data_IF_616498236387
#
_entry.id   IF_616498236387
#
_cell.length_a   1.000
_cell.length_b   1.000
_cell.length_c   1.000
_cell.angle_alpha   90.00
_cell.angle_beta   90.00
_cell.angle_gamma   90.00
#
_symmetry.space_group_name_H-M   'P 1'
#
loop_
_entity.id
_entity.type
_entity.pdbx_description
1 polymer ?
#
# COMPACT_ATOMS: atom_id res chain seq x y z
N UNK A 1 10.57 11.15 -39.31
CA UNK A 1 10.81 11.47 -37.95
C UNK A 1 8.85 12.13 -37.02
N UNK A 2 8.68 10.91 -36.09
CA UNK A 2 7.40 11.39 -35.34
C UNK A 2 7.52 11.74 -34.02
N UNK A 3 6.75 13.36 -34.19
CA UNK A 3 6.92 14.31 -33.42
C UNK A 3 6.00 14.32 -32.34
N UNK A 4 6.47 14.97 -31.21
CA UNK A 4 6.59 14.95 -29.74
C UNK A 4 4.83 15.44 -29.29
N UNK A 5 4.03 14.93 -28.82
CA UNK A 5 2.99 15.28 -28.06
C UNK A 5 3.25 16.67 -26.80
N UNK A 6 2.60 17.75 -27.26
CA UNK A 6 2.24 19.27 -26.48
C UNK A 6 1.14 19.25 -26.44
N UNK A 7 0.59 19.31 -24.93
CA UNK A 7 -0.59 19.92 -24.60
C UNK A 7 -2.05 20.35 -24.72
N UNK A 8 -3.25 20.49 -24.18
CA UNK A 8 -3.49 21.79 -23.64
C UNK A 8 -4.74 20.96 -22.71
N UNK A 9 -5.72 22.08 -21.49
CA UNK A 9 -6.84 22.09 -21.41
C UNK A 9 -7.38 22.10 -19.97
N UNK A 10 -7.96 23.45 -19.78
CA UNK A 10 -8.15 23.65 -18.36
C UNK A 10 -9.32 23.61 -17.56
N UNK A 11 -9.01 23.52 -16.64
CA UNK A 11 -10.66 23.90 -15.17
C UNK A 11 -12.15 23.49 -15.91
N UNK A 12 -12.40 22.81 -14.86
CA UNK A 12 -14.21 22.80 -14.43
C UNK A 12 -14.79 21.48 -15.09
N UNK A 13 -15.28 20.23 -14.62
CA UNK A 13 -16.87 20.18 -14.26
C UNK A 13 -17.21 19.40 -13.56
N UNK A 14 -18.20 19.98 -12.43
CA UNK A 14 -18.60 18.84 -11.39
C UNK A 14 -19.95 17.63 -12.31
N UNK A 15 -19.42 16.60 -11.99
CA UNK A 15 -20.76 15.76 -11.90
C UNK A 15 -20.40 15.19 -10.90
N UNK A 16 -21.61 14.95 -9.85
CA UNK A 16 -22.82 14.91 -9.54
C UNK A 16 -22.95 13.68 -9.13
N UNK A 17 -24.09 13.69 -7.77
CA UNK A 17 -25.60 12.50 -7.85
C UNK A 17 -24.77 10.97 -7.82
N UNK A 18 -25.16 10.35 -7.15
CA UNK A 18 -25.83 9.30 -6.46
C UNK A 18 -26.13 7.96 -7.45
N UNK A 19 -24.97 7.21 -7.23
CA UNK A 19 -25.89 5.75 -7.33
C UNK A 19 -25.21 4.79 -5.84
N UNK A 20 -26.57 4.58 -5.75
CA UNK A 20 -26.56 3.53 -4.38
C UNK A 20 -25.99 2.13 -5.43
N UNK A 21 -25.44 1.13 -4.97
CA UNK A 21 -25.70 -0.33 -5.16
C UNK A 21 -25.88 -0.88 -4.18
N UNK A 22 -27.30 -1.13 -3.83
CA UNK A 22 -27.62 -1.84 -2.71
C UNK A 22 -26.98 -3.74 -2.69
N UNK A 23 -26.27 -4.03 -1.98
CA UNK A 23 -26.53 -5.85 -1.28
C UNK A 23 -25.62 -6.30 -2.20
N UNK A 24 -24.47 -6.72 -3.04
CA UNK A 24 -23.70 -8.37 -2.23
C UNK A 24 -22.70 -8.01 -1.50
N UNK A 25 -22.59 -8.53 -0.11
CA UNK A 25 -21.56 -8.91 0.28
C UNK A 25 -21.53 -10.82 -0.06
N UNK A 26 -20.26 -9.75 -0.95
CA UNK A 26 -19.33 -10.93 -1.14
C UNK A 26 -18.47 -10.47 0.08
N UNK A 27 -17.70 -11.50 0.40
CA UNK A 27 -16.58 -11.09 1.60
C UNK A 27 -15.45 -10.83 0.75
N UNK A 28 -15.40 -9.34 -0.06
CA UNK A 28 -13.78 -9.09 -0.52
C UNK A 28 -13.06 -9.16 0.45
N UNK A 29 -11.77 -9.36 0.24
CA UNK A 29 -11.02 -9.09 0.88
C UNK A 29 -10.68 -7.59 1.01
N UNK A 30 -10.88 -6.99 2.30
CA UNK A 30 -11.41 -5.47 2.87
C UNK A 30 -10.23 -4.97 2.02
N UNK A 31 -10.35 -4.02 1.03
CA UNK A 31 -9.39 -2.94 0.18
C UNK A 31 -8.86 -2.73 1.06
N UNK A 32 -8.14 -2.88 1.80
CA UNK A 32 -7.21 -2.03 3.08
C UNK A 32 -6.58 -3.50 4.37
N UNK A 33 -5.87 -3.40 4.92
CA UNK A 33 -5.17 -4.38 5.60
C UNK A 33 -5.71 -4.66 6.65
N UNK A 34 -6.68 -4.27 7.04
CA UNK A 34 -7.42 -4.82 8.40
C UNK A 34 -7.57 -5.92 8.79
N UNK A 35 -7.76 -7.13 7.45
CA UNK A 35 -7.14 -8.37 7.53
C UNK A 35 -6.31 -9.20 7.91
N UNK A 36 -4.95 -8.21 7.17
CA UNK A 36 -4.06 -8.91 7.83
C UNK A 36 -3.31 -9.42 8.32
N UNK A 37 -2.97 -10.73 8.54
CA UNK A 37 -2.26 -11.18 9.93
C UNK A 37 -1.03 -10.29 10.69
N UNK A 38 -0.59 -10.69 12.15
CA UNK A 38 -0.01 -10.34 12.60
C UNK A 38 1.38 -10.53 12.22
N UNK A 39 2.12 -9.76 11.79
CA UNK A 39 4.10 -10.22 11.38
C UNK A 39 4.75 -9.94 12.59
N UNK A 40 5.57 -10.73 12.71
CA UNK A 40 6.64 -9.93 13.46
C UNK A 40 7.82 -10.63 13.04
N UNK A 41 9.47 -10.59 13.80
CA UNK A 41 10.77 -10.94 13.19
C UNK A 41 10.75 -12.23 12.99
N UNK A 42 11.14 -12.92 12.06
CA UNK A 42 11.22 -14.33 11.25
C UNK A 42 10.09 -14.74 10.67
N UNK A 43 8.64 -14.03 10.36
CA UNK A 43 7.86 -13.95 9.64
C UNK A 43 8.63 -14.52 8.04
N UNK A 44 7.93 -14.35 7.31
CA UNK A 44 8.18 -14.77 5.72
C UNK A 44 6.94 -14.54 4.83
N UNK A 45 6.96 -14.34 3.94
CA UNK A 45 6.10 -14.55 2.32
C UNK A 45 5.51 -13.44 1.74
N UNK A 46 4.00 -13.41 1.48
CA UNK A 46 4.12 -12.51 0.75
C UNK A 46 3.49 -11.10 1.69
N UNK A 47 2.80 -11.34 2.77
CA UNK A 47 1.72 -10.35 3.43
C UNK A 47 3.56 -9.83 4.13
N UNK A 48 4.69 -9.85 4.12
CA UNK A 48 5.74 -9.76 4.37
C UNK A 48 6.10 -8.49 3.68
N UNK A 49 6.27 -9.09 2.12
CA UNK A 49 6.64 -8.17 1.07
C UNK A 49 5.46 -7.24 0.80
N UNK A 50 4.27 -7.40 0.80
CA UNK A 50 3.72 -6.16 1.11
C UNK A 50 3.55 -5.27 2.23
N UNK A 51 4.05 -5.42 3.54
CA UNK A 51 4.20 -4.60 4.72
C UNK A 51 5.92 -3.73 4.32
N UNK A 52 6.70 -4.79 3.83
CA UNK A 52 7.94 -3.97 2.94
C UNK A 52 7.76 -2.72 2.33
N UNK A 53 6.99 -3.07 0.92
CA UNK A 53 6.55 -2.26 0.03
C UNK A 53 5.88 -1.04 1.11
N UNK A 54 4.52 -1.08 1.60
CA UNK A 54 3.99 -0.18 2.44
C UNK A 54 5.25 0.58 3.29
N UNK A 55 5.81 0.07 3.68
CA UNK A 55 7.01 0.91 4.51
C UNK A 55 7.63 1.71 3.78
N UNK A 56 7.87 1.50 2.51
CA UNK A 56 8.45 2.76 1.68
C UNK A 56 7.66 3.65 1.35
N UNK A 57 6.12 3.05 1.13
CA UNK A 57 5.34 4.73 0.90
C UNK A 57 4.98 5.28 2.36
N UNK A 58 5.36 4.58 3.09
CA UNK A 58 5.83 5.30 4.70
C UNK A 58 6.89 6.20 5.33
N UNK A 59 7.47 6.48 3.94
CA UNK A 59 8.75 7.06 4.39
C UNK A 59 10.02 6.42 4.73
N UNK A 60 9.98 4.59 5.13
CA UNK A 60 11.16 4.35 5.61
C UNK A 60 11.59 3.32 4.44
N UNK A 61 12.04 3.50 3.54
CA UNK A 61 12.50 3.17 2.11
C UNK A 61 14.54 3.04 2.75
N UNK A 62 15.27 4.11 3.31
CA UNK A 62 16.32 3.70 4.42
C UNK A 62 16.77 2.66 5.27
N UNK A 63 15.69 2.13 5.46
CA UNK A 63 15.61 1.42 6.89
C UNK A 63 15.20 -0.01 6.69
N UNK A 64 13.87 -0.35 6.08
CA UNK A 64 13.47 -0.89 5.61
C UNK A 64 14.20 -2.29 5.64
N UNK A 65 14.92 -2.30 4.34
CA UNK A 65 15.66 -2.85 3.63
C UNK A 65 15.11 -3.18 2.41
N UNK A 66 15.71 -4.38 1.43
CA UNK A 66 14.98 -5.34 0.38
C UNK A 66 13.70 -5.79 0.45
N UNK A 67 12.86 -5.77 -0.64
CA UNK A 67 11.61 -6.38 -0.45
C UNK A 67 11.45 -7.69 -0.76
N UNK A 68 12.43 -8.55 0.19
CA UNK A 68 12.34 -9.97 -0.20
C UNK A 68 11.73 -10.66 0.32
N UNK A 69 10.56 -10.57 1.16
CA UNK A 69 9.56 -11.45 1.98
C UNK A 69 10.33 -11.47 3.34
N UNK A 70 11.36 -11.16 3.74
CA UNK A 70 11.78 -11.88 4.90
C UNK A 70 12.05 -10.67 6.25
N UNK A 71 10.78 -10.78 7.32
CA UNK A 71 11.14 -9.92 8.27
C UNK A 71 12.08 -10.38 9.52
N UNK A 72 13.41 -9.56 8.99
CA UNK A 72 14.43 -9.05 9.30
C UNK A 72 14.65 -8.03 10.56
N UNK A 73 15.99 -7.77 11.16
CA UNK A 73 16.13 -6.83 11.74
C UNK A 73 15.96 -5.34 11.33
N UNK A 74 16.42 -4.93 9.95
CA UNK A 74 15.83 -3.50 8.97
C UNK A 74 14.70 -3.77 9.25
N UNK A 75 13.71 -4.33 8.57
CA UNK A 75 12.00 -4.19 8.45
C UNK A 75 11.47 -4.06 9.85
N UNK A 76 12.49 -4.73 11.18
CA UNK A 76 11.67 -4.65 12.11
C UNK A 76 11.78 -2.92 12.68
N UNK A 77 12.82 -2.59 13.14
CA UNK A 77 13.43 -1.37 12.94
C UNK A 77 12.53 -0.23 12.27
N UNK A 78 12.22 -0.30 10.98
CA UNK A 78 11.31 0.25 10.06
C UNK A 78 9.63 0.31 10.51
N UNK A 79 9.68 -1.29 11.29
CA UNK A 79 7.94 -1.53 11.76
C UNK A 79 8.01 -0.39 12.93
N UNK A 80 9.57 -0.09 14.02
CA UNK A 80 9.31 0.47 14.80
C UNK A 80 9.09 2.02 14.99
N UNK A 81 9.85 2.19 13.70
CA UNK A 81 10.31 4.28 13.16
C UNK A 81 8.60 4.07 12.65
N UNK A 82 7.48 3.47 11.98
CA UNK A 82 6.53 3.95 11.75
C UNK A 82 5.78 3.79 12.85
N UNK A 83 5.81 3.10 13.61
CA UNK A 83 5.06 2.70 14.73
C UNK A 83 5.34 4.11 15.96
N UNK A 84 6.05 4.79 16.04
CA UNK A 84 6.59 5.99 16.66
C UNK A 84 6.56 7.14 15.67
N UNK A 85 6.08 7.27 14.75
CA UNK A 85 6.14 8.54 14.00
C UNK A 85 4.30 8.51 14.04
N UNK A 86 3.87 7.37 14.16
CA UNK A 86 2.15 7.33 13.52
C UNK A 86 1.88 6.81 15.54
N UNK A 87 2.06 7.56 16.54
CA UNK A 87 1.81 7.23 17.68
C UNK A 87 1.21 6.17 18.22
N UNK A 88 1.55 5.03 17.73
CA UNK A 88 1.36 4.21 18.50
C UNK A 88 2.19 3.30 19.07
N UNK A 89 2.56 2.17 19.96
CA UNK A 89 3.42 1.18 20.71
C UNK A 89 4.54 0.70 19.87
N UNK A 90 5.41 1.12 20.28
CA UNK A 90 7.02 1.06 19.16
C UNK A 90 7.33 -0.10 19.30
N UNK A 91 6.57 -1.64 19.41
CA UNK A 91 6.92 -2.97 19.30
C UNK A 91 7.98 -3.54 18.60
N UNK A 92 7.33 -2.94 17.40
CA UNK A 92 8.42 -3.57 16.06
C UNK A 92 7.16 -5.03 15.80
N UNK A 93 6.39 -5.22 16.39
CA UNK A 93 4.92 -6.45 15.66
C UNK A 93 4.07 -5.44 14.64
N UNK A 94 4.02 -5.78 13.69
CA UNK A 94 2.99 -4.98 12.75
C UNK A 94 1.46 -5.98 13.01
N UNK A 95 0.80 -5.45 13.91
CA UNK A 95 -0.54 -6.57 14.51
C UNK A 95 -1.82 -5.27 14.21
N UNK A 96 -2.64 -5.81 14.20
CA UNK A 96 -4.47 -5.14 14.01
C UNK A 96 -4.13 -3.50 14.14
N UNK A 97 -3.44 -2.77 15.40
CA UNK A 97 -3.83 -1.09 14.91
C UNK A 97 -2.76 -1.08 13.89
N UNK A 98 -1.53 -1.53 14.03
CA UNK A 98 -0.67 -0.97 12.84
C UNK A 98 -1.23 -0.96 11.57
N UNK A 99 -2.06 -2.01 11.08
CA UNK A 99 -2.24 -2.42 9.80
C UNK A 99 -3.56 -1.36 9.64
N UNK A 100 -4.42 -1.04 10.93
CA UNK A 100 -5.48 -0.48 10.80
C UNK A 100 -4.98 1.41 10.36
N UNK A 101 -3.65 1.48 10.91
CA UNK A 101 -3.18 3.16 11.00
C UNK A 101 -2.91 2.59 9.34
N UNK A 102 -2.25 1.73 8.94
CA UNK A 102 -1.57 2.09 7.40
C UNK A 102 -3.14 1.92 6.28
N UNK A 103 -3.94 1.17 7.21
CA UNK A 103 -5.39 0.89 5.81
C UNK A 103 -6.03 3.02 5.90
N UNK A 104 -5.89 3.25 7.06
CA UNK A 104 -6.59 4.83 7.01
C UNK A 104 -5.35 5.88 5.79
N UNK A 105 -4.63 5.30 5.09
CA UNK A 105 -4.07 5.97 4.15
C UNK A 105 -4.16 5.47 2.33
N UNK A 106 -5.32 4.38 2.87
CA UNK A 106 -5.59 3.47 1.42
C UNK A 106 -6.79 4.34 0.75
N UNK A 107 -6.70 4.20 -0.29
CA UNK A 107 -7.82 5.37 -1.19
C UNK A 107 -8.17 4.22 -2.11
N UNK A 108 -9.54 3.86 -2.29
CA UNK A 108 -10.08 2.55 -3.41
C UNK A 108 -10.33 3.29 -4.53
N UNK A 109 -9.91 2.93 -5.64
CA UNK A 109 -10.42 3.61 -6.98
C UNK A 109 -11.40 2.37 -7.48
N UNK A 110 -11.04 1.62 -7.40
CA UNK A 110 -12.24 0.41 -7.81
C UNK A 110 -13.12 -0.20 -6.47
N UNK A 111 -13.82 -1.21 -6.93
CA UNK A 111 -14.23 -2.87 -6.27
C UNK A 111 -12.63 -3.63 -5.50
N UNK A 112 -11.75 -3.25 -6.79
CA UNK A 112 -10.52 -4.75 -6.97
C UNK A 112 -9.46 -4.25 -7.02
N UNK A 113 -9.33 -2.35 -7.01
CA UNK A 113 -7.85 -1.69 -6.75
C UNK A 113 -8.64 -0.59 -5.84
N UNK A 114 -6.95 -0.55 -4.82
CA UNK A 114 -6.69 0.74 -4.01
C UNK A 114 -5.01 0.85 -4.43
N UNK A 115 -4.88 2.30 -3.63
CA UNK A 115 -3.80 3.14 -3.59
C UNK A 115 -2.81 2.73 -2.40
N UNK A 116 -1.78 3.23 -1.86
CA UNK A 116 -1.34 3.41 -0.51
C UNK A 116 -0.53 4.74 -1.17
N UNK A 117 -0.82 5.97 -0.92
CA UNK A 117 -0.35 7.42 -0.97
C UNK A 117 -0.54 7.91 0.21
N UNK A 118 1.09 7.84 0.89
CA UNK A 118 1.03 8.85 1.90
C UNK A 118 2.12 10.11 1.55
N UNK A 119 1.45 11.28 2.70
CA UNK A 119 2.38 12.40 2.65
C UNK A 119 3.55 12.21 3.39
N UNK A 120 3.62 11.01 3.79
CA UNK A 120 5.20 10.98 4.27
C UNK A 120 6.35 10.77 3.28
N UNK A 121 5.95 9.81 2.15
CA UNK A 121 6.83 9.46 1.08
C UNK A 121 6.65 10.32 0.15
N UNK A 122 7.33 11.41 -0.43
CA UNK A 122 7.61 11.66 -2.06
C UNK A 122 8.36 11.06 -2.95
N UNK A 123 8.60 9.92 -2.89
CA UNK A 123 9.15 9.08 -3.73
C UNK A 123 8.36 8.33 -3.96
N UNK A 124 7.56 7.19 -3.30
CA UNK A 124 7.18 5.77 -3.31
C UNK A 124 5.57 5.89 -2.61
N UNK A 125 5.11 5.48 -3.62
CA UNK A 125 3.39 4.70 -3.35
C UNK A 125 3.24 3.25 -3.81
N UNK A 126 1.82 2.97 -3.42
CA UNK A 126 1.93 1.23 -3.51
C UNK A 126 0.38 1.24 -4.19
N UNK A 127 0.92 0.47 -5.80
CA UNK A 127 -0.76 0.28 -5.95
C UNK A 127 -1.45 -1.45 -5.96
N UNK A 128 -2.64 -1.56 -5.22
CA UNK A 128 -3.01 -3.05 -5.24
C UNK A 128 -4.05 -2.92 -6.07
N UNK A 129 -3.78 -4.46 -6.56
CA UNK A 129 -5.25 -5.01 -7.27
C UNK A 129 -5.65 -6.70 -6.95
N UNK A 130 -6.58 -6.64 -6.89
CA UNK A 130 -7.21 -7.80 -6.35
C UNK A 130 -8.04 -8.71 -7.66
N UNK A 131 -7.18 -8.99 -8.45
CA UNK A 131 -7.73 -9.95 -9.01
C UNK A 131 -8.52 -11.15 -9.20
N UNK A 132 -8.11 -12.00 -7.58
CA UNK A 132 -9.05 -12.82 -7.32
C UNK A 132 -9.91 -13.06 -6.12
N UNK A 133 -10.37 -13.24 -5.19
CA UNK A 133 -10.41 -13.36 -4.06
C UNK A 133 -9.89 -13.91 -3.39
N UNK A 134 -8.75 -14.22 -3.65
CA UNK A 134 -7.91 -15.06 -3.11
C UNK A 134 -6.75 -14.58 -3.27
N UNK A 135 -6.20 -13.68 -4.02
CA UNK A 135 -4.61 -13.14 -4.35
C UNK A 135 -4.82 -11.25 -4.40
N UNK A 136 -3.76 -10.92 -3.03
CA UNK A 136 -3.63 -9.94 -3.57
C UNK A 136 -2.32 -9.47 -4.19
N UNK A 137 -2.16 -8.70 -5.27
CA UNK A 137 -1.06 -8.12 -6.26
C UNK A 137 -0.85 -6.73 -6.17
N UNK A 138 0.61 -6.18 -5.81
CA UNK A 138 0.96 -5.37 -4.92
C UNK A 138 2.17 -4.30 -5.84
N UNK A 139 2.22 -3.41 -6.43
CA UNK A 139 3.43 -2.90 -6.67
C UNK A 139 3.59 -1.68 -6.66
N UNK A 140 5.07 -1.79 -5.70
CA UNK A 140 5.53 -0.56 -5.36
C UNK A 140 6.18 0.63 -6.48
N UNK A 141 5.65 1.95 -6.75
CA UNK A 141 5.70 2.49 -7.95
C UNK A 141 6.69 3.62 -7.30
N UNK A 142 8.01 4.05 -8.28
CA UNK A 142 8.08 5.71 -7.76
C UNK A 142 6.96 6.56 -8.53
N UNK A 143 6.53 8.25 -7.48
CA UNK A 143 5.70 8.71 -7.83
C UNK A 143 6.05 9.82 -8.93
N UNK A 144 7.18 9.74 -9.36
CA UNK A 144 7.72 10.72 -10.66
C UNK A 144 7.54 10.46 -11.67
N UNK A 145 7.38 9.08 -12.03
CA UNK A 145 7.14 8.68 -13.49
C UNK A 145 6.46 7.02 -13.23
N UNK A 146 5.76 6.70 -12.21
CA UNK A 146 4.74 5.53 -12.10
C UNK A 146 5.78 4.72 -12.65
N UNK A 147 7.34 4.42 -12.32
CA UNK A 147 7.92 2.92 -12.80
C UNK A 147 7.70 1.94 -11.89
N UNK A 148 7.82 0.96 -11.84
CA UNK A 148 7.67 -0.14 -10.99
C UNK A 148 8.75 -0.36 -10.29
N UNK A 149 9.05 -0.21 -9.42
CA UNK A 149 10.41 -0.84 -8.24
C UNK A 149 10.37 -1.72 -8.32
N UNK A 150 9.18 -2.84 -7.66
CA UNK A 150 9.03 -4.22 -7.14
C UNK A 150 7.46 -4.58 -7.62
N UNK A 151 7.41 -5.60 -7.05
CA UNK A 151 5.90 -6.50 -7.89
C UNK A 151 5.91 -7.79 -6.93
N UNK A 152 4.99 -7.82 -6.29
CA UNK A 152 4.46 -9.17 -5.39
C UNK A 152 3.13 -9.44 -5.51
N UNK A 153 3.03 -10.74 -4.87
CA UNK A 153 1.73 -11.23 -4.80
C UNK A 153 1.82 -11.82 -3.35
N UNK A 154 0.74 -11.48 -2.88
CA UNK A 154 0.16 -11.94 -1.22
C UNK A 154 -1.28 -13.19 -1.25
N UNK A 155 -1.14 -14.37 -0.83
CA UNK A 155 -1.88 -15.46 -1.13
C UNK A 155 -2.69 -15.53 0.29
#
# INVERSE_FOLDING_TARGET
MKSKKKSVVALSLAVAGSLMVAGIAAAAYATNFNSFPTLQQGASGGYVRALQANLYAFGQAATVGTIDGSFGSSTKTAVQNFQTAYGLTSDGSMGPASWSKMSAYTVAETTSTFWLDTPSSTTYYVDYNNPTTSSLVGKLKYKSDNTIVNSFTVY
#
